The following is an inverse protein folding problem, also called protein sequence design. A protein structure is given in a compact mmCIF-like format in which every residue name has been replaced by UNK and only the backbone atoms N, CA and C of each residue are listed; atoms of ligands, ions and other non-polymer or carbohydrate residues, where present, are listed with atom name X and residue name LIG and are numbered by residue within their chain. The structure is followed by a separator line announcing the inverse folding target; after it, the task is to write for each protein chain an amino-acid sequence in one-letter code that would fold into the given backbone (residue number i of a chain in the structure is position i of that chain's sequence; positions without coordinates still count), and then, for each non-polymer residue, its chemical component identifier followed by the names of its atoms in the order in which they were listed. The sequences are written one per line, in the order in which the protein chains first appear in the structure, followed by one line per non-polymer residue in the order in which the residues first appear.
data_IF_986352322346
#
_entry.id   IF_986352322346
#
_cell.length_a   1.000
_cell.length_b   1.000
_cell.length_c   1.000
_cell.angle_alpha   90.00
_cell.angle_beta   90.00
_cell.angle_gamma   90.00
#
_symmetry.space_group_name_H-M   'P 1'
#
loop_
_entity.id
_entity.type
_entity.pdbx_description
1 polymer ?
#
# COMPACT_ATOMS: atom_id res chain seq x y z
N UNK A 1 13.10 23.33 8.75
CA UNK A 1 11.97 24.85 8.73
C UNK A 1 10.91 24.32 10.53
N UNK A 2 10.44 22.64 10.48
CA UNK A 2 9.35 22.74 11.53
C UNK A 2 9.80 22.64 12.54
N UNK A 3 11.11 22.36 13.16
CA UNK A 3 11.58 22.01 14.11
C UNK A 3 12.77 23.19 14.59
N UNK A 4 13.10 24.14 14.12
CA UNK A 4 13.65 25.52 14.07
C UNK A 4 12.49 26.34 14.61
N UNK A 5 11.14 26.27 13.41
CA UNK A 5 10.15 27.08 14.11
C UNK A 5 9.88 26.25 15.67
N UNK A 6 10.06 25.35 16.21
CA UNK A 6 9.54 24.61 17.23
C UNK A 6 10.26 25.11 18.26
N UNK A 7 11.70 24.74 18.18
CA UNK A 7 12.26 25.61 18.91
C UNK A 7 12.54 27.08 19.08
N UNK A 8 12.40 27.67 18.23
CA UNK A 8 12.54 29.16 18.28
C UNK A 8 11.04 29.78 19.37
N UNK A 9 10.19 29.03 19.46
CA UNK A 9 8.66 28.74 20.40
C UNK A 9 8.61 27.94 21.44
N UNK A 10 10.30 27.71 21.74
CA UNK A 10 10.12 26.64 22.98
C UNK A 10 9.28 25.31 23.13
N UNK A 11 8.65 25.00 21.66
CA UNK A 11 7.75 23.88 22.10
C UNK A 11 8.86 22.43 21.67
N UNK A 12 8.30 21.76 21.59
CA UNK A 12 8.51 19.93 21.61
C UNK A 12 8.08 19.74 20.08
N UNK A 13 9.12 19.66 19.16
CA UNK A 13 8.89 19.32 17.72
C UNK A 13 7.50 18.56 17.26
N UNK A 14 7.73 17.63 18.04
CA UNK A 14 6.67 16.87 17.97
C UNK A 14 4.82 17.54 18.27
N UNK A 15 4.86 18.06 19.49
CA UNK A 15 3.97 18.87 20.03
C UNK A 15 3.62 19.81 19.34
N UNK A 16 4.68 20.56 18.19
CA UNK A 16 4.83 21.38 17.07
C UNK A 16 3.95 21.18 15.80
N UNK A 17 4.21 19.81 15.58
CA UNK A 17 3.54 18.85 14.64
C UNK A 17 2.09 18.66 14.85
N UNK A 18 1.71 17.99 16.10
CA UNK A 18 0.46 17.79 16.08
C UNK A 18 -0.33 19.03 16.63
N UNK A 19 0.05 20.55 16.71
CA UNK A 19 -0.79 21.74 16.72
C UNK A 19 -0.79 22.05 15.45
N UNK A 20 -0.43 21.68 14.43
CA UNK A 20 -0.21 21.96 12.93
C UNK A 20 -1.11 20.92 12.22
N UNK A 21 -1.39 19.49 12.55
CA UNK A 21 -2.36 18.71 11.54
C UNK A 21 -3.54 19.34 11.60
N UNK A 22 -3.97 19.15 9.81
CA UNK A 22 -5.46 19.39 9.47
C UNK A 22 -6.21 18.30 10.28
N UNK A 23 -7.55 18.30 9.44
CA UNK A 23 -8.82 17.62 10.43
C UNK A 23 -9.62 17.16 8.81
N UNK A 24 -10.20 16.27 9.16
CA UNK A 24 -11.22 16.11 8.44
C UNK A 24 -12.18 16.74 7.73
N UNK A 25 -12.16 16.97 6.73
CA UNK A 25 -13.15 18.02 5.62
C UNK A 25 -12.17 18.82 5.55
N UNK A 26 -10.69 19.28 5.72
CA UNK A 26 -9.82 20.65 5.44
C UNK A 26 -9.67 20.43 3.80
N UNK A 27 -9.62 21.54 3.55
CA UNK A 27 -9.41 21.59 2.10
C UNK A 27 -7.68 21.03 1.16
N UNK A 28 -7.46 19.84 0.49
CA UNK A 28 -6.11 19.05 -0.45
C UNK A 28 -5.67 20.72 -0.68
N UNK A 29 -4.44 21.23 -0.33
CA UNK A 29 -3.68 21.43 -0.77
C UNK A 29 -3.37 21.26 -2.57
N UNK A 30 -3.27 19.92 -3.22
CA UNK A 30 -3.05 18.79 -4.17
C UNK A 30 -3.94 18.80 -5.08
N UNK A 31 -5.35 18.85 -4.85
CA UNK A 31 -6.33 18.64 -5.66
C UNK A 31 -7.82 19.82 -5.41
N UNK A 32 -7.54 20.97 -4.54
CA UNK A 32 -8.25 21.77 -3.49
C UNK A 32 -9.64 20.73 -3.20
N UNK A 33 -9.70 19.48 -2.67
CA UNK A 33 -11.10 18.67 -2.70
C UNK A 33 -10.54 18.99 -0.70
N UNK A 34 -11.95 18.35 -0.02
CA UNK A 34 -11.92 18.54 1.33
C UNK A 34 -11.36 16.78 1.23
N UNK A 35 -10.46 16.71 2.02
CA UNK A 35 -10.13 15.40 2.63
C UNK A 35 -10.75 14.76 3.61
N UNK A 36 -11.30 13.30 2.68
CA UNK A 36 -12.50 12.72 4.06
C UNK A 36 -11.69 11.75 4.92
N UNK A 37 -10.28 11.07 4.82
CA UNK A 37 -9.83 10.70 5.94
C UNK A 37 -8.24 11.30 6.30
N UNK A 38 -8.18 11.81 7.45
CA UNK A 38 -6.70 12.33 7.69
C UNK A 38 -6.28 11.83 9.07
N UNK A 39 -5.65 10.85 8.78
CA UNK A 39 -4.86 9.83 10.01
C UNK A 39 -3.78 10.72 10.50
N UNK A 40 -3.15 11.70 10.18
CA UNK A 40 -1.37 12.08 10.46
C UNK A 40 -1.87 12.63 11.92
N UNK A 41 -2.37 13.18 12.69
CA UNK A 41 -2.53 13.29 14.19
C UNK A 41 -2.28 12.08 14.78
N UNK A 42 -3.13 10.84 14.32
CA UNK A 42 -3.55 9.22 15.05
C UNK A 42 -1.97 8.66 14.58
N UNK A 43 -1.16 8.94 13.36
CA UNK A 43 0.10 8.14 13.40
C UNK A 43 1.22 9.25 14.48
N UNK A 44 1.12 10.32 14.56
CA UNK A 44 2.00 10.99 15.14
C UNK A 44 1.80 10.94 16.82
N UNK A 45 0.59 10.40 17.05
CA UNK A 45 -0.12 9.91 18.41
C UNK A 45 1.06 8.25 19.22
N UNK A 46 0.24 7.61 17.62
CA UNK A 46 0.87 6.14 17.96
C UNK A 46 2.41 6.32 17.58
N UNK A 47 2.48 6.98 17.15
CA UNK A 47 4.62 7.10 16.97
C UNK A 47 4.76 7.70 18.41
N UNK A 48 4.56 8.53 18.65
CA UNK A 48 5.14 8.83 20.48
C UNK A 48 4.87 8.05 21.17
N UNK A 49 3.98 7.07 21.47
CA UNK A 49 3.94 5.69 22.35
C UNK A 49 4.26 4.74 21.96
N UNK A 50 4.76 4.41 20.64
CA UNK A 50 5.47 2.78 20.13
C UNK A 50 6.68 3.29 20.04
N UNK A 51 7.18 4.52 19.85
CA UNK A 51 8.97 5.16 19.97
C UNK A 51 9.25 5.10 21.13
N UNK A 52 8.13 5.68 22.27
CA UNK A 52 8.80 6.23 23.63
C UNK A 52 9.40 7.64 23.51
N UNK A 53 8.79 8.44 22.75
CA UNK A 53 9.07 9.96 22.13
C UNK A 53 9.69 10.90 23.46
N UNK A 54 9.23 10.82 24.53
CA UNK A 54 9.67 11.42 25.57
C UNK A 54 10.42 11.15 26.53
N UNK A 55 10.73 9.68 26.64
CA UNK A 55 11.30 8.89 27.14
C UNK A 55 12.88 8.88 26.79
N UNK A 56 13.00 8.57 25.74
CA UNK A 56 13.97 8.67 24.83
C UNK A 56 14.65 9.87 24.32
N UNK A 57 14.24 11.34 24.31
CA UNK A 57 14.60 12.31 24.68
C UNK A 57 15.06 12.84 25.56
N UNK A 58 14.60 11.90 26.99
CA UNK A 58 15.21 12.21 28.11
C UNK A 58 16.78 11.38 28.46
N UNK A 59 16.83 10.32 27.59
CA UNK A 59 17.29 9.64 27.89
C UNK A 59 19.05 10.29 26.90
N UNK A 60 18.55 10.79 25.90
CA UNK A 60 19.39 11.43 24.76
C UNK A 60 19.82 12.36 25.41
N UNK A 61 19.15 13.07 26.47
CA UNK A 61 19.92 14.63 26.95
C UNK A 61 20.79 14.27 28.25
N UNK A 62 20.34 12.95 29.06
CA UNK A 62 21.05 12.66 30.05
C UNK A 62 21.96 11.70 29.20
N UNK A 63 22.58 11.26 28.27
CA UNK A 63 23.70 10.35 27.80
C UNK A 63 24.51 11.54 27.67
N UNK A 64 23.92 13.07 26.76
CA UNK A 64 24.62 13.81 26.18
C UNK A 64 25.68 14.40 27.34
N UNK A 65 24.47 14.80 28.59
CA UNK A 65 25.41 15.38 29.34
C UNK A 65 26.35 14.22 30.42
N UNK A 66 26.35 13.55 30.27
CA UNK A 66 27.30 12.06 30.75
C UNK A 66 28.63 12.11 29.66
N UNK A 67 28.78 12.35 28.31
CA UNK A 67 29.62 11.71 27.19
C UNK A 67 30.33 13.11 27.29
N UNK A 68 29.73 14.50 27.43
CA UNK A 68 30.46 15.82 27.94
C UNK A 68 31.25 15.29 28.98
N UNK A 69 30.82 15.32 30.06
CA UNK A 69 31.28 15.35 31.49
C UNK A 69 32.46 14.06 31.02
N UNK A 70 32.32 13.41 30.29
CA UNK A 70 33.29 12.22 30.50
C UNK A 70 34.50 12.19 28.90
N UNK A 71 34.29 14.09 28.33
CA UNK A 71 35.34 13.91 27.04
C UNK A 71 34.79 13.21 25.91
N UNK A 72 33.78 12.28 25.49
CA UNK A 72 33.51 11.35 24.92
C UNK A 72 33.03 12.27 23.34
N UNK A 73 33.30 11.96 22.73
CA UNK A 73 32.83 12.44 20.86
C UNK A 73 31.44 11.85 20.38
N UNK A 74 30.55 10.74 21.58
CA UNK A 74 29.56 10.79 21.10
C UNK A 74 28.32 11.62 21.24
N UNK A 75 27.49 11.54 20.78
CA UNK A 75 26.33 12.14 20.99
C UNK A 75 24.86 11.52 20.44
N UNK A 76 23.77 11.94 21.59
CA UNK A 76 22.45 11.00 20.72
C UNK A 76 21.02 12.18 20.70
N UNK A 77 20.39 11.64 19.58
CA UNK A 77 19.35 12.82 19.45
C UNK A 77 18.07 11.89 18.94
N UNK A 78 17.33 12.24 18.75
CA UNK A 78 15.85 11.86 18.33
C UNK A 78 15.41 12.96 17.64
N UNK A 79 14.50 12.33 16.11
CA UNK A 79 13.57 13.72 15.33
C UNK A 79 12.76 12.87 14.97
N UNK A 80 11.96 13.79 14.57
CA UNK A 80 10.46 13.34 13.67
C UNK A 80 10.37 14.44 12.76
N UNK A 81 9.56 13.12 11.70
CA UNK A 81 8.74 13.74 10.53
C UNK A 81 7.89 13.47 10.26
N UNK A 82 6.81 14.21 9.64
CA UNK A 82 5.31 13.80 8.90
C UNK A 82 5.30 14.07 7.91
N UNK A 83 4.36 13.42 7.03
CA UNK A 83 4.49 13.30 5.62
C UNK A 83 2.81 13.05 5.13
N UNK A 84 2.15 13.73 3.81
CA UNK A 84 1.39 13.63 2.82
C UNK A 84 1.76 13.22 1.79
N UNK A 85 0.86 12.09 1.07
CA UNK A 85 1.66 11.53 -0.16
C UNK A 85 0.25 11.42 -0.92
N UNK A 86 0.34 11.86 -1.97
CA UNK A 86 -0.94 11.24 -2.92
C UNK A 86 -1.41 9.82 -3.47
N UNK A 87 -2.98 8.88 -3.72
CA UNK A 87 -2.86 7.94 -4.48
C UNK A 87 -3.43 8.05 -5.80
N UNK A 88 -2.39 8.29 -6.37
CA UNK A 88 -1.92 8.83 -7.97
C UNK A 88 -1.43 10.02 -8.31
N UNK A 89 -1.90 10.54 -9.68
CA UNK A 89 -1.41 11.92 -9.89
C UNK A 89 -2.45 12.79 -10.08
N UNK A 90 -3.99 11.99 -9.77
CA UNK A 90 -5.26 13.26 -10.34
C UNK A 90 -5.09 13.96 -9.46
N UNK A 91 -5.12 15.61 -10.10
CA UNK A 91 -6.35 15.96 -11.85
C UNK A 91 -5.09 15.56 -12.50
N UNK A 92 -3.66 16.28 -12.28
CA UNK A 92 -2.70 16.36 -13.25
C UNK A 92 -2.84 15.30 -14.90
N UNK A 93 -3.17 13.76 -14.42
CA UNK A 93 -3.34 13.06 -15.65
C UNK A 93 -4.81 12.43 -15.10
N UNK A 94 -5.66 11.31 -15.98
CA UNK A 94 -6.79 10.52 -15.98
C UNK A 94 -5.69 9.04 -15.49
N UNK A 95 -6.30 8.25 -14.36
CA UNK A 95 -5.45 7.33 -14.31
C UNK A 95 -6.63 6.77 -14.44
N UNK A 96 -6.74 5.18 -15.37
CA UNK A 96 -7.16 4.21 -15.87
C UNK A 96 -7.12 3.26 -14.84
N UNK A 97 -7.90 2.00 -14.04
CA UNK A 97 -7.37 0.75 -14.15
C UNK A 97 -8.11 -0.46 -15.09
N UNK A 98 -7.81 -1.51 -15.31
CA UNK A 98 -8.87 -2.32 -16.19
C UNK A 98 -8.37 -4.06 -15.71
N UNK A 99 -9.45 -4.84 -15.54
CA UNK A 99 -9.41 -6.24 -15.33
C UNK A 99 -10.32 -6.69 -16.35
N UNK A 100 -10.15 -8.18 -16.35
CA UNK A 100 -10.93 -9.06 -16.87
C UNK A 100 -10.96 -10.43 -16.52
N UNK A 101 -11.88 -10.81 -15.82
CA UNK A 101 -12.05 -12.42 -15.34
C UNK A 101 -12.29 -13.31 -16.38
N UNK A 102 -12.29 -14.72 -16.39
CA UNK A 102 -12.90 -15.84 -17.05
C UNK A 102 -12.52 -17.43 -16.18
N UNK A 103 -14.02 -17.35 -16.14
CA UNK A 103 -14.18 -18.91 -15.44
C UNK A 103 -13.66 -19.70 -16.67
N UNK A 104 -12.96 -20.69 -15.78
CA UNK A 104 -12.03 -21.84 -16.40
C UNK A 104 -13.21 -23.36 -16.72
N UNK A 105 -12.65 -24.73 -17.18
CA UNK A 105 -13.46 -25.29 -17.06
C UNK A 105 -13.49 -26.21 -16.10
N UNK A 106 -12.38 -25.80 -14.85
CA UNK A 106 -12.11 -26.81 -13.96
C UNK A 106 -13.35 -25.98 -13.02
N UNK A 107 -13.51 -24.60 -12.90
CA UNK A 107 -14.40 -23.92 -11.83
C UNK A 107 -13.44 -22.65 -11.85
N UNK A 108 -11.81 -23.20 -11.66
CA UNK A 108 -11.18 -21.71 -11.06
C UNK A 108 -11.27 -20.31 -12.18
N UNK A 109 -10.44 -19.57 -11.68
CA UNK A 109 -10.74 -18.12 -12.31
C UNK A 109 -9.73 -17.73 -12.87
N UNK A 110 -9.31 -16.83 -14.37
CA UNK A 110 -8.13 -16.07 -14.47
C UNK A 110 -8.33 -14.42 -14.12
N UNK A 111 -7.56 -14.07 -13.47
CA UNK A 111 -7.52 -12.46 -13.27
C UNK A 111 -6.44 -12.26 -14.41
N UNK A 112 -6.71 -11.14 -15.20
CA UNK A 112 -5.98 -10.66 -16.41
C UNK A 112 -6.11 -9.08 -15.99
N UNK A 113 -4.76 -8.18 -15.15
CA UNK A 113 -5.01 -6.80 -15.29
C UNK A 113 -3.51 -6.28 -15.76
N UNK A 114 -3.90 -5.15 -16.06
CA UNK A 114 -2.48 -4.38 -16.95
C UNK A 114 -1.35 -3.77 -15.54
N UNK A 115 -2.14 -3.76 -14.32
CA UNK A 115 -1.45 -3.03 -12.88
C UNK A 115 0.31 -4.44 -12.84
N UNK A 116 0.61 -3.39 -13.15
CA UNK A 116 2.13 -4.12 -13.40
C UNK A 116 2.76 -5.15 -11.67
N UNK A 117 2.92 -6.00 -12.01
CA UNK A 117 4.20 -6.45 -10.58
C UNK A 117 5.16 -6.15 -10.90
N UNK A 118 6.03 -5.62 -10.07
CA UNK A 118 7.15 -5.06 -9.98
C UNK A 118 8.35 -5.51 -8.63
N UNK A 119 7.28 -6.62 -7.94
CA UNK A 119 7.17 -6.84 -6.78
C UNK A 119 7.22 -6.70 -5.09
N UNK A 120 6.23 -5.48 -5.52
CA UNK A 120 5.34 -4.70 -4.37
C UNK A 120 3.70 -5.59 -4.35
N UNK A 121 3.67 -7.01 -4.70
CA UNK A 121 2.44 -7.82 -4.47
C UNK A 121 1.24 -7.91 -4.94
N UNK A 122 1.41 -6.48 -6.05
CA UNK A 122 0.22 -6.42 -6.44
C UNK A 122 -0.74 -7.85 -7.38
N UNK A 123 -0.35 -8.76 -8.05
CA UNK A 123 -1.46 -9.81 -7.86
C UNK A 123 -1.61 -10.69 -6.57
N UNK A 124 -0.75 -10.41 -5.51
CA UNK A 124 -1.23 -11.04 -4.65
C UNK A 124 -2.94 -10.48 -4.24
N UNK A 125 -2.48 -9.11 -3.93
CA UNK A 125 -3.67 -7.89 -3.32
C UNK A 125 -4.59 -8.51 -4.23
N UNK A 126 -4.37 -8.13 -5.45
CA UNK A 126 -5.78 -8.34 -6.87
C UNK A 126 -6.51 -9.92 -6.97
N UNK A 127 -6.03 -10.67 -6.41
CA UNK A 127 -6.23 -11.84 -6.25
C UNK A 127 -7.23 -11.83 -4.63
N UNK A 128 -6.48 -11.87 -4.12
CA UNK A 128 -7.52 -11.33 -2.42
C UNK A 128 -8.35 -10.69 -2.43
N UNK A 129 -8.65 -9.43 -3.32
CA UNK A 129 -9.54 -8.65 -3.80
C UNK A 129 -10.65 -9.30 -4.40
N UNK A 130 -10.72 -10.23 -5.32
CA UNK A 130 -11.24 -11.49 -6.30
C UNK A 130 -11.63 -12.41 -5.16
N UNK A 131 -11.31 -13.22 -4.84
CA UNK A 131 -11.56 -14.03 -3.31
C UNK A 131 -12.96 -13.24 -2.99
N UNK A 132 -12.35 -12.17 -1.84
CA UNK A 132 -13.61 -11.22 -1.52
C UNK A 132 -14.79 -11.12 -1.71
N UNK A 133 -14.52 -10.65 -3.58
CA UNK A 133 -15.78 -9.93 -4.07
C UNK A 133 -16.48 -11.01 -4.58
N UNK A 134 -15.89 -12.17 -5.19
CA UNK A 134 -16.35 -13.26 -6.40
C UNK A 134 -17.27 -14.53 -5.09
N UNK A 135 -16.05 -14.45 -4.37
CA UNK A 135 -16.63 -15.42 -3.34
C UNK A 135 -15.98 -17.08 -3.83
N UNK A 136 -15.06 -17.17 -4.33
CA UNK A 136 -14.08 -18.18 -4.36
C UNK A 136 -12.84 -18.08 -3.63
N UNK A 137 -11.97 -19.45 -3.27
CA UNK A 137 -11.23 -19.80 -2.86
C UNK A 137 -10.16 -18.89 -3.38
N UNK A 138 -9.03 -18.38 -3.03
CA UNK A 138 -7.90 -17.39 -3.25
C UNK A 138 -6.99 -18.31 -3.89
N UNK A 139 -7.03 -19.75 -3.36
CA UNK A 139 -6.20 -20.79 -4.36
C UNK A 139 -6.49 -21.03 -5.78
N UNK A 140 -7.78 -20.57 -5.98
CA UNK A 140 -8.81 -20.70 -7.39
C UNK A 140 -8.24 -20.07 -8.21
N UNK A 141 -7.36 -18.80 -7.68
CA UNK A 141 -7.56 -17.34 -8.84
C UNK A 141 -6.22 -17.45 -8.87
N UNK A 142 -6.02 -17.74 -10.41
CA UNK A 142 -4.81 -17.09 -11.54
C UNK A 142 -4.48 -16.05 -11.61
N UNK A 143 -3.78 -15.54 -11.49
CA UNK A 143 -3.19 -13.99 -11.89
C UNK A 143 -2.58 -14.14 -12.92
N UNK A 144 -2.96 -13.42 -14.31
CA UNK A 144 -1.96 -13.61 -15.50
C UNK A 144 -1.39 -12.25 -15.64
N UNK A 145 0.14 -12.75 -14.71
CA UNK A 145 0.72 -11.05 -15.04
C UNK A 145 1.70 -10.93 -15.99
N UNK A 146 1.57 -11.53 -16.97
CA UNK A 146 2.38 -11.00 -18.35
C UNK A 146 2.85 -9.90 -18.45
N UNK A 147 2.23 -8.66 -18.22
CA UNK A 147 2.45 -7.21 -18.57
C UNK A 147 2.57 -7.12 -20.02
N UNK A 148 2.16 -8.13 -21.18
CA UNK A 148 1.46 -7.85 -22.17
C UNK A 148 0.69 -6.94 -22.56
N UNK A 149 0.53 -6.27 -23.39
CA UNK A 149 -0.75 -5.34 -24.13
C UNK A 149 -1.14 -6.02 -25.16
N UNK A 150 -0.75 -7.29 -25.99
CA UNK A 150 -1.41 -7.85 -26.23
C UNK A 150 -2.60 -8.99 -25.52
N UNK A 151 -2.31 -9.28 -24.28
CA UNK A 151 -3.30 -10.13 -23.76
C UNK A 151 -3.94 -9.49 -22.63
N UNK A 152 -3.27 -8.59 -21.36
CA UNK A 152 -4.05 -7.88 -20.56
C UNK A 152 -3.97 -6.60 -21.26
N UNK A 153 -5.58 -6.03 -20.27
CA UNK A 153 -5.89 -4.81 -20.21
C UNK A 153 -4.73 -3.99 -20.10
N UNK A 154 -5.24 -2.76 -21.01
CA UNK A 154 -4.25 -1.34 -20.67
C UNK A 154 -3.97 -0.61 -19.42
N UNK A 155 -2.95 -0.16 -18.89
CA UNK A 155 -2.69 0.07 -17.91
C UNK A 155 -1.39 1.34 -17.88
N UNK A 156 -1.11 2.47 -17.19
CA UNK A 156 -0.28 3.23 -17.59
C UNK A 156 0.93 2.72 -16.87
N UNK A 157 0.77 1.80 -15.55
CA UNK A 157 1.83 1.61 -15.15
C UNK A 157 2.06 1.79 -13.66
N UNK A 158 3.08 1.34 -12.93
CA UNK A 158 3.33 1.39 -11.38
C UNK A 158 4.13 2.19 -11.27
N UNK A 159 3.46 3.83 -10.74
CA UNK A 159 3.97 5.31 -10.64
C UNK A 159 2.95 5.70 -9.56
N UNK A 160 3.81 6.50 -8.65
CA UNK A 160 2.74 7.66 -8.06
C UNK A 160 2.13 6.93 -6.94
N UNK A 161 2.53 5.54 -6.39
CA UNK A 161 1.67 4.46 -5.19
C UNK A 161 0.47 4.60 -6.10
N UNK A 162 0.08 4.35 -6.78
CA UNK A 162 -1.24 4.20 -7.60
C UNK A 162 -2.10 2.91 -7.42
N UNK A 163 -1.34 2.08 -7.80
CA UNK A 163 -1.94 0.84 -8.27
C UNK A 163 -2.78 0.51 -7.20
N UNK A 164 -3.17 0.17 -5.79
CA UNK A 164 -3.61 -0.73 -5.37
C UNK A 164 -5.11 0.23 -5.14
N UNK A 165 -5.08 1.37 -5.20
CA UNK A 165 -6.33 2.47 -5.23
C UNK A 165 -6.70 2.65 -6.53
N UNK A 166 -6.41 2.60 -7.58
CA UNK A 166 -6.50 3.24 -8.69
C UNK A 166 -7.34 2.12 -9.28
N UNK A 167 -6.36 0.65 -9.24
CA UNK A 167 -7.05 -0.54 -10.14
C UNK A 167 -7.89 -1.45 -9.36
N UNK A 168 -7.60 -1.42 -7.55
CA UNK A 168 -8.80 -2.14 -7.18
C UNK A 168 -10.67 -1.85 -7.47
N UNK A 169 -11.01 -0.51 -8.02
CA UNK A 169 -12.12 -0.50 -8.70
C UNK A 169 -12.77 -1.13 -9.77
N UNK A 170 -11.70 -1.45 -10.79
CA UNK A 170 -11.68 -2.44 -11.87
C UNK A 170 -11.68 -3.89 -11.35
N UNK A 171 -11.14 -3.82 -10.07
CA UNK A 171 -11.02 -5.53 -10.11
C UNK A 171 -12.31 -6.06 -9.19
N UNK A 172 -12.37 -4.86 -8.48
CA UNK A 172 -13.90 -5.29 -7.92
C UNK A 172 -15.26 -4.85 -8.94
N UNK A 173 -15.32 -4.19 -9.61
CA UNK A 173 -16.52 -4.32 -10.52
C UNK A 173 -16.30 -5.69 -11.64
N UNK A 174 -15.41 -5.96 -12.05
CA UNK A 174 -15.16 -7.61 -12.53
C UNK A 174 -15.29 -8.12 -12.24
N UNK A 175 -14.90 -8.69 -10.86
CA UNK A 175 -15.66 -9.54 -9.78
C UNK A 175 -17.35 -9.46 -9.48
N UNK A 176 -17.23 -8.74 -8.85
CA UNK A 176 -18.61 -8.34 -9.25
C UNK A 176 -19.69 -8.61 -10.46
N UNK A 177 -19.15 -8.35 -11.41
CA UNK A 177 -20.14 -8.04 -12.62
C UNK A 177 -19.71 -9.93 -13.35
N UNK A 178 -18.79 -10.77 -12.68
CA UNK A 178 -18.53 -12.34 -13.29
C UNK A 178 -19.50 -12.93 -12.62
N UNK A 179 -19.58 -12.10 -10.46
CA UNK A 179 -20.02 -12.77 -9.71
C UNK A 179 -21.74 -13.24 -9.81
N UNK A 180 -22.13 -12.05 -10.28
CA UNK A 180 -23.71 -11.84 -11.45
C UNK A 180 -24.24 -12.80 -12.40
N UNK A 181 -23.03 -12.94 -13.28
CA UNK A 181 -23.31 -13.87 -14.41
C UNK A 181 -23.50 -15.39 -13.81
N UNK A 182 -22.77 -15.46 -12.58
CA UNK A 182 -22.25 -16.77 -12.59
C UNK A 182 -23.84 -17.12 -11.56
N UNK A 183 -23.79 -15.98 -11.21
CA UNK A 183 -25.35 -16.52 -10.48
C UNK A 183 -26.20 -16.63 -10.93
N UNK A 184 -26.55 -15.81 -12.08
CA UNK A 184 -27.70 -15.64 -13.26
C UNK A 184 -28.06 -17.05 -14.13
N UNK A 185 -26.51 -17.27 -13.97
CA UNK A 185 -26.66 -19.24 -15.01
C UNK A 185 -26.29 -20.17 -14.10
N UNK A 186 -26.45 -20.03 -13.04
CA UNK A 186 -26.91 -21.34 -12.04
C UNK A 186 -28.16 -21.09 -11.82
N UNK A 187 -28.81 -19.90 -11.39
CA UNK A 187 -29.97 -20.22 -11.29
C UNK A 187 -30.90 -20.18 -12.67
N UNK A 188 -30.78 -20.03 -13.77
CA UNK A 188 -30.56 -20.98 -15.07
C UNK A 188 -30.92 -22.03 -15.08
N UNK A 189 -29.42 -22.65 -14.92
CA UNK A 189 -29.71 -24.08 -14.95
C UNK A 189 -30.32 -24.95 -13.67
N UNK A 190 -30.71 -24.56 -12.33
CA UNK A 190 -31.37 -24.96 -11.51
C UNK A 190 -32.89 -24.65 -11.48
N UNK A 191 -33.16 -23.71 -11.89
CA UNK A 191 -34.83 -23.25 -11.64
C UNK A 191 -34.91 -22.51 -10.05
N UNK A 192 -33.82 -21.93 -9.86
CA UNK A 192 -34.19 -20.73 -8.48
C UNK A 192 -33.96 -19.47 -8.68
N UNK A 193 -34.13 -18.77 -7.70
CA UNK A 193 -34.00 -17.37 -8.11
C UNK A 193 -32.37 -16.80 -7.87
N UNK A 194 -31.86 -16.09 -8.42
CA UNK A 194 -30.37 -15.49 -8.21
C UNK A 194 -30.05 -14.89 -6.96
N UNK A 195 -31.09 -14.00 -6.55
CA UNK A 195 -31.07 -13.10 -5.14
C UNK A 195 -31.38 -14.74 -3.87
N UNK A 196 -31.51 -16.02 -4.23
CA UNK A 196 -31.47 -17.11 -3.42
C UNK A 196 -29.72 -17.88 -3.42
N UNK A 197 -29.13 -17.21 -4.27
CA UNK A 197 -27.94 -18.06 -4.18
C UNK A 197 -26.37 -17.48 -3.66
N UNK A 198 -25.47 -17.59 -3.28
CA UNK A 198 -24.35 -17.29 -3.12
C UNK A 198 -22.97 -18.24 -4.17
N UNK A 199 -21.94 -17.58 -3.41
CA UNK A 199 -21.13 -18.09 -4.22
C UNK A 199 -20.04 -18.68 -3.21
N UNK A 200 -19.31 -19.29 -2.14
CA UNK A 200 -18.61 -20.06 -1.20
C UNK A 200 -17.94 -21.25 -1.34
N UNK A 201 -16.67 -20.87 -0.75
CA UNK A 201 -15.41 -22.30 -0.86
C UNK A 201 -16.36 -23.38 0.30
N UNK A 202 -16.60 -24.88 -0.71
CA UNK A 202 -17.46 -25.95 -0.21
C UNK A 202 -16.17 -26.97 0.46
N UNK A 203 -16.66 -28.44 0.82
CA UNK A 203 -15.91 -29.27 0.89
C UNK A 203 -15.65 -29.90 -0.93
N UNK A 204 -16.25 -29.78 -1.60
CA UNK A 204 -16.70 -30.10 -2.88
C UNK A 204 -15.91 -29.11 -3.71
N UNK A 205 -15.49 -28.29 -3.33
CA UNK A 205 -14.73 -26.63 -4.08
C UNK A 205 -15.86 -25.94 -4.14
N UNK A 206 -15.01 -24.35 -4.72
CA UNK A 206 -16.33 -23.45 -4.84
C UNK A 206 -17.35 -23.53 -5.66
N UNK A 207 -18.68 -23.44 -4.86
CA UNK A 207 -19.50 -23.22 -5.12
C UNK A 207 -21.03 -22.66 -4.95
N UNK A 208 -21.69 -22.48 -5.86
CA UNK A 208 -22.79 -22.00 -5.45
C UNK A 208 -23.83 -22.77 -4.56
N UNK A 209 -24.36 -22.23 -3.20
CA UNK A 209 -24.76 -22.35 -2.37
C UNK A 209 -26.05 -21.58 -2.30
N UNK A 210 -27.14 -21.81 -1.23
CA UNK A 210 -28.14 -21.07 -0.90
C UNK A 210 -28.03 -19.92 0.20
N UNK A 211 -28.19 -18.75 0.17
CA UNK A 211 -27.75 -17.85 0.86
C UNK A 211 -28.68 -18.02 2.28
N UNK A 212 -29.23 -18.81 2.71
CA UNK A 212 -30.17 -18.98 3.57
C UNK A 212 -29.32 -20.40 4.59
N UNK A 213 -29.01 -21.32 3.75
CA UNK A 213 -28.33 -22.46 3.94
C UNK A 213 -26.63 -22.87 3.54
N UNK A 214 -25.85 -22.23 3.48
CA UNK A 214 -24.58 -22.37 2.99
C UNK A 214 -23.96 -23.57 2.82
N UNK A 215 -24.23 -24.48 3.25
CA UNK A 215 -23.93 -25.94 3.57
C UNK A 215 -24.57 -27.23 2.36
N UNK A 216 -25.47 -26.08 2.01
CA UNK A 216 -26.46 -27.06 0.73
C UNK A 216 -25.53 -26.44 -0.71
N UNK A 217 -24.97 -27.04 -1.30
CA UNK A 217 -24.54 -26.96 -2.60
C UNK A 217 -25.97 -27.18 -3.51
N UNK A 218 -25.43 -26.18 -4.20
CA UNK A 218 -26.84 -25.89 -5.61
C UNK A 218 -26.28 -26.73 -6.59
N UNK A 219 -24.72 -26.05 -6.98
CA UNK A 219 -23.67 -26.22 -8.39
C UNK A 219 -22.70 -25.96 -8.04
N UNK A 220 -21.57 -26.96 -8.07
CA UNK A 220 -20.14 -26.84 -8.09
C UNK A 220 -19.83 -25.75 -9.31
N UNK A 221 -18.62 -24.79 -9.30
CA UNK A 221 -18.67 -23.58 -9.99
C UNK A 221 -17.79 -24.98 -11.30
N UNK A 222 -17.14 -25.99 -11.10
CA UNK A 222 -16.55 -27.58 -11.59
C UNK A 222 -17.94 -27.52 -13.02
N UNK A 223 -18.82 -27.73 -12.09
CA UNK A 223 -20.39 -28.17 -12.94
C UNK A 223 -20.85 -27.68 -13.64
N UNK A 224 -21.10 -25.92 -13.15
CA UNK A 224 -21.63 -24.91 -13.94
C UNK A 224 -20.94 -24.47 -15.39
N UNK A 225 -19.24 -24.24 -15.11
CA UNK A 225 -18.27 -24.33 -16.08
C UNK A 225 -18.54 -25.40 -17.23
N UNK A 226 -18.84 -26.56 -17.03
CA UNK A 226 -18.99 -27.46 -18.00
C UNK A 226 -20.06 -27.42 -18.54
N UNK A 227 -21.13 -27.43 -17.58
CA UNK A 227 -22.31 -26.87 -18.35
C UNK A 227 -22.71 -25.72 -19.12
N UNK A 228 -21.81 -24.73 -19.28
CA UNK A 228 -22.00 -23.35 -19.88
C UNK A 228 -20.68 -23.44 -21.28
N UNK A 229 -19.82 -24.44 -21.10
CA UNK A 229 -19.06 -24.56 -22.24
C UNK A 229 -19.88 -25.53 -23.36
N UNK A 230 -20.50 -26.92 -22.57
CA UNK A 230 -21.24 -27.67 -23.83
C UNK A 230 -22.19 -28.01 -23.76
N UNK A 231 -23.16 -27.12 -23.13
CA UNK A 231 -24.92 -27.14 -23.16
C UNK A 231 -25.13 -26.62 -24.61
N UNK A 232 -25.67 -27.33 -25.10
CA UNK A 232 -25.91 -26.93 -26.77
C UNK A 232 -27.49 -25.66 -26.47
N UNK A 233 -28.64 -25.43 -25.59
CA UNK A 233 -29.03 -24.70 -25.42
C UNK A 233 -29.03 -23.39 -24.96
N UNK A 234 -27.64 -23.11 -23.87
CA UNK A 234 -27.51 -22.17 -22.92
C UNK A 234 -25.63 -21.76 -23.07
N UNK A 235 -25.97 -21.25 -22.85
CA UNK A 235 -23.72 -20.95 -22.00
C UNK A 235 -23.14 -20.17 -22.85
N UNK A 236 -22.32 -20.56 -22.77
CA UNK A 236 -20.52 -19.68 -23.44
C UNK A 236 -20.07 -19.19 -22.28
N UNK A 237 -18.96 -18.82 -22.59
CA UNK A 237 -17.66 -18.78 -21.82
C UNK A 237 -17.91 -17.75 -20.93
N UNK A 238 -18.18 -17.55 -19.06
CA UNK A 238 -18.51 -17.09 -18.63
C UNK A 238 -17.28 -16.22 -18.15
N UNK A 239 -17.39 -14.84 -18.48
CA UNK A 239 -16.38 -13.45 -18.53
C UNK A 239 -16.95 -12.36 -18.60
N UNK A 240 -16.01 -11.67 -17.69
CA UNK A 240 -16.49 -10.05 -17.12
C UNK A 240 -15.25 -8.80 -17.56
N UNK A 241 -15.43 -7.69 -18.15
CA UNK A 241 -14.08 -7.20 -17.98
C UNK A 241 -14.87 -5.80 -17.68
N UNK A 242 -13.54 -4.78 -16.68
CA UNK A 242 -14.39 -3.50 -16.44
C UNK A 242 -13.27 -2.36 -16.52
N UNK A 243 -13.64 -1.17 -16.85
CA UNK A 243 -12.64 -0.46 -17.09
C UNK A 243 -12.78 0.49 -15.70
N UNK A 244 -12.44 1.50 -14.58
CA UNK A 244 -12.41 2.72 -14.13
C UNK A 244 -11.19 3.34 -14.35
N UNK A 245 -12.09 5.22 -14.14
CA UNK A 245 -11.25 5.96 -14.22
C UNK A 245 -11.54 6.91 -12.78
N UNK A 246 -10.43 6.98 -11.94
CA UNK A 246 -10.43 7.51 -10.70
C UNK A 246 -10.40 9.07 -11.41
N UNK A 247 -11.11 9.67 -9.89
CA UNK A 247 -11.54 10.84 -10.17
C UNK A 247 -11.50 11.52 -8.66
N UNK A 248 -10.46 11.23 -7.80
CA UNK A 248 -9.55 11.59 -6.19
C UNK A 248 -8.45 11.04 -6.32
N UNK A 249 -7.88 11.76 -5.51
CA UNK A 249 -6.52 11.51 -4.85
C UNK A 249 -6.48 11.47 -3.86
N UNK A 250 -7.05 10.62 -2.58
CA UNK A 250 -6.64 10.52 -1.04
C UNK A 250 -5.31 10.78 -1.01
N UNK A 251 -5.26 11.44 0.04
CA UNK A 251 -3.62 11.40 0.21
C UNK A 251 -3.56 10.35 1.43
N UNK A 252 -2.58 9.68 1.37
CA UNK A 252 -1.56 8.65 2.42
C UNK A 252 -0.86 9.59 3.73
N UNK A 253 -0.73 9.56 4.68
CA UNK A 253 0.09 10.40 5.99
C UNK A 253 0.48 9.37 6.37
N UNK A 254 1.34 9.74 7.49
CA UNK A 254 2.41 9.06 7.90
C UNK A 254 3.51 10.37 8.61
N UNK A 255 4.54 9.08 9.74
CA UNK A 255 5.29 10.08 10.51
C UNK A 255 6.69 9.37 10.84
N UNK A 256 7.92 9.84 10.42
CA UNK A 256 8.97 8.69 11.03
C UNK A 256 9.24 9.49 12.21
N UNK A 257 10.16 8.41 13.10
CA UNK A 257 10.52 8.92 14.55
C UNK A 257 12.13 8.31 14.38
N UNK A 258 12.88 8.75 14.83
CA UNK A 258 14.97 8.38 14.59
C UNK A 258 14.74 8.52 15.66
N UNK A 259 16.35 7.63 15.74
CA UNK A 259 16.93 7.75 17.55
C UNK A 259 18.60 7.49 16.60
N UNK A 260 19.55 8.29 16.68
CA UNK A 260 20.79 8.52 15.91
C UNK A 260 21.52 8.48 16.99
N UNK A 261 22.71 8.16 16.71
CA UNK A 261 24.06 8.30 17.80
C UNK A 261 25.01 8.35 16.92
N UNK A 262 25.43 10.22 17.17
CA UNK A 262 26.78 10.87 16.10
C UNK A 262 27.76 10.86 16.77
N UNK A 263 29.11 10.53 16.01
CA UNK A 263 30.75 10.59 16.48
C UNK A 263 30.89 11.92 16.05
N UNK A 264 31.13 12.79 16.81
CA UNK A 264 31.20 14.08 16.28
C UNK A 264 32.69 14.48 15.79
N UNK A 265 33.25 13.66 16.31
CA UNK A 265 34.92 13.72 15.50
C UNK A 265 35.33 12.58 14.47
N UNK A 266 34.38 12.41 14.10
CA UNK A 266 34.75 10.91 12.90
C UNK A 266 33.93 11.46 12.13
N UNK A 267 32.84 12.46 12.61
CA UNK A 267 31.57 12.40 11.65
C UNK A 267 30.67 11.62 10.89
N UNK A 268 30.67 10.63 11.90
CA UNK A 268 29.98 9.27 11.59
C UNK A 268 28.16 9.25 12.05
N UNK A 269 27.17 8.70 11.52
CA UNK A 269 25.79 8.66 12.49
C UNK A 269 25.58 7.39 12.18
N UNK A 270 24.77 6.99 13.12
CA UNK A 270 24.37 5.37 13.58
C UNK A 270 22.86 5.78 13.81
N UNK A 271 21.86 4.95 12.88
CA UNK A 271 20.94 5.26 13.45
C UNK A 271 20.44 4.12 14.55
N UNK A 272 19.72 4.04 15.96
CA UNK A 272 19.92 3.25 16.79
C UNK A 272 18.54 2.79 17.21
N UNK A 273 17.22 3.61 16.73
CA UNK A 273 15.87 3.02 16.63
C UNK A 273 15.49 3.75 15.44
N UNK A 274 14.41 3.23 14.51
CA UNK A 274 13.46 3.99 13.93
C UNK A 274 12.18 3.39 13.92
N UNK A 275 11.10 4.18 13.71
CA UNK A 275 10.18 3.66 13.85
C UNK A 275 9.10 4.70 12.24
N UNK A 276 8.24 3.62 11.65
CA UNK A 276 7.27 4.42 10.62
C UNK A 276 5.87 4.05 11.19
N UNK A 277 5.17 5.50 11.07
CA UNK A 277 3.59 4.66 11.05
C UNK A 277 2.91 5.41 9.95
N UNK A 278 2.27 4.85 9.26
CA UNK A 278 1.25 4.83 8.33
C UNK A 278 -0.22 4.71 8.75
N UNK A 279 -0.50 5.83 8.01
CA UNK A 279 -2.51 5.95 7.29
C UNK A 279 -2.24 5.75 6.18
N UNK A 280 -2.79 4.26 5.48
CA UNK A 280 -2.61 3.43 4.06
C UNK A 280 -4.26 3.40 3.76
N UNK A 281 -5.29 3.93 5.08
CA UNK A 281 -6.29 3.57 4.79
C UNK A 281 -6.86 1.81 5.62
N UNK A 282 -7.11 0.97 5.12
CA UNK A 282 -7.36 -0.64 5.34
C UNK A 282 -6.70 -1.09 4.60
N UNK A 283 -6.25 -1.99 5.22
CA UNK A 283 -4.55 -2.80 4.63
C UNK A 283 -5.27 -4.16 3.79
N UNK A 284 -5.21 -3.75 2.73
CA UNK A 284 -5.77 -5.22 1.72
C UNK A 284 -4.72 -6.62 2.21
N UNK A 285 -3.55 -6.01 2.77
CA UNK A 285 -2.44 -7.26 3.04
C UNK A 285 -1.44 -6.77 3.72
N UNK A 286 -1.80 -7.04 5.40
CA UNK A 286 -0.75 -6.34 6.18
C UNK A 286 0.58 -6.76 5.78
N UNK A 287 0.96 -8.12 5.47
CA UNK A 287 2.32 -8.40 5.21
C UNK A 287 2.91 -7.99 4.23
N UNK A 288 2.46 -7.78 3.03
CA UNK A 288 3.00 -6.78 1.84
C UNK A 288 2.79 -5.71 2.15
N UNK A 289 2.36 -4.68 2.80
CA UNK A 289 2.14 -3.50 3.43
C UNK A 289 3.59 -3.10 4.21
N UNK A 290 3.45 -4.45 5.57
CA UNK A 290 4.88 -3.97 6.16
C UNK A 290 6.58 -4.06 5.09
N UNK A 291 5.88 -5.32 4.33
CA UNK A 291 7.27 -5.65 3.42
C UNK A 291 7.66 -3.80 2.80
N UNK A 292 6.61 -3.69 2.31
CA UNK A 292 6.60 -1.97 1.36
C UNK A 292 7.21 -1.08 2.15
N UNK A 293 7.01 -0.82 3.47
CA UNK A 293 7.27 0.00 4.57
C UNK A 293 8.68 -0.08 4.82
N UNK A 294 9.34 -1.61 4.95
CA UNK A 294 10.66 -1.48 5.19
C UNK A 294 11.65 -1.58 3.89
N UNK A 295 10.88 -1.60 2.96
CA UNK A 295 11.75 -1.68 1.35
C UNK A 295 11.97 -0.13 1.72
N UNK A 296 10.73 0.90 1.97
CA UNK A 296 10.98 2.23 1.69
C UNK A 296 11.85 3.01 2.29
N UNK A 297 11.71 2.22 3.80
CA UNK A 297 12.60 2.75 4.91
C UNK A 297 13.87 2.42 4.64
N UNK A 298 14.85 1.17 3.97
CA UNK A 298 15.80 1.12 3.67
C UNK A 298 16.21 2.52 2.57
N UNK A 299 15.40 2.18 1.34
CA UNK A 299 16.03 3.49 0.07
C UNK A 299 15.98 5.08 1.14
N UNK A 300 15.29 5.31 2.11
CA UNK A 300 15.32 6.67 2.82
C UNK A 300 16.18 6.69 3.87
N UNK A 301 17.14 5.81 4.36
CA UNK A 301 17.94 5.56 4.93
C UNK A 301 18.98 5.78 3.92
N UNK A 302 19.27 5.12 3.24
CA UNK A 302 20.26 4.77 1.86
C UNK A 302 20.21 6.82 1.63
N UNK A 303 19.56 7.19 1.18
CA UNK A 303 19.78 8.95 0.67
C UNK A 303 19.98 9.70 1.79
N UNK A 304 19.45 9.44 2.96
CA UNK A 304 19.66 10.33 4.58
C UNK A 304 21.53 10.46 4.63
N UNK A 305 22.25 8.66 4.39
CA UNK A 305 23.55 8.74 5.02
C UNK A 305 24.33 8.56 4.19
N UNK A 306 23.88 7.88 2.89
CA UNK A 306 25.23 7.20 2.06
C UNK A 306 24.93 7.65 0.60
N UNK A 307 24.10 7.63 0.08
CA UNK A 307 23.72 7.75 -1.23
C UNK A 307 24.37 9.67 -1.45
N UNK A 308 25.21 9.60 -2.64
CA UNK A 308 25.38 10.64 -3.06
C UNK A 308 25.66 10.32 -4.77
N UNK A 309 25.20 11.17 -5.29
CA UNK A 309 25.25 11.01 -7.49
C UNK A 309 26.14 12.20 -7.67
N UNK A 310 27.18 11.86 -8.06
CA UNK A 310 28.08 12.78 -8.46
C UNK A 310 28.02 13.26 -10.16
N UNK A 311 27.35 14.00 -10.04
CA UNK A 311 27.63 14.57 -11.69
C UNK A 311 28.33 15.43 -12.12
N UNK A 312 29.11 15.47 -13.09
CA UNK A 312 30.25 16.67 -13.83
C UNK A 312 29.06 17.61 -14.18
N UNK A 313 29.11 19.05 -13.84
CA UNK A 313 27.92 20.16 -14.35
C UNK A 313 28.22 20.78 -15.81
N UNK A 314 29.36 20.47 -16.15
CA UNK A 314 30.17 21.17 -17.46
C UNK A 314 29.54 20.11 -18.59
N UNK A 315 29.59 18.69 -18.22
CA UNK A 315 29.49 17.59 -19.06
C UNK A 315 27.82 16.81 -18.94
N UNK A 316 27.52 16.65 -18.04
CA UNK A 316 26.43 15.60 -17.46
C UNK A 316 26.83 14.19 -16.89
N UNK A 317 28.18 14.23 -16.99
CA UNK A 317 28.65 12.69 -16.86
C UNK A 317 28.31 12.46 -15.30
N UNK A 318 27.63 11.13 -15.02
CA UNK A 318 28.19 10.61 -14.00
C UNK A 318 29.30 10.17 -13.57
N UNK A 319 30.26 10.24 -12.44
CA UNK A 319 30.99 9.72 -12.12
C UNK A 319 31.14 8.43 -11.14
N UNK A 320 30.32 8.49 -10.93
CA UNK A 320 29.72 6.94 -10.04
C UNK A 320 28.87 6.38 -10.17
N UNK A 321 29.00 5.59 -11.48
CA UNK A 321 27.55 5.15 -12.31
C UNK A 321 28.08 3.55 -12.58
N UNK A 322 28.84 3.21 -11.28
CA UNK A 322 28.29 2.13 -10.65
C UNK A 322 28.62 1.50 -9.44
N UNK A 323 28.26 0.24 -9.47
CA UNK A 323 28.10 -0.35 -7.76
C UNK A 323 29.20 -0.84 -7.10
N UNK A 324 30.89 0.02 -7.45
CA UNK A 324 31.30 -0.29 -6.63
C UNK A 324 31.89 1.19 -6.05
N UNK A 325 31.67 2.58 -7.33
CA UNK A 325 31.45 3.42 -6.01
C UNK A 325 30.49 4.23 -6.03
N UNK A 326 28.91 3.76 -6.68
CA UNK A 326 27.54 4.49 -5.87
C UNK A 326 27.39 3.37 -4.47
N UNK A 327 27.07 4.32 -3.23
CA UNK A 327 27.18 3.85 -2.39
C UNK A 327 25.79 3.77 -1.69
N UNK A 328 25.18 2.62 -1.64
CA UNK A 328 24.15 2.36 -1.00
C UNK A 328 24.35 1.22 0.67
N UNK A 329 23.43 1.41 1.65
CA UNK A 329 23.47 0.68 2.56
C UNK A 329 23.32 -0.42 2.41
N UNK A 330 24.05 -1.66 2.90
CA UNK A 330 24.26 -3.08 3.13
C UNK A 330 23.14 -3.39 4.55
N UNK A 331 22.81 -4.99 4.69
CA UNK A 331 22.32 -5.32 5.60
C UNK A 331 22.82 -4.65 6.44
N UNK A 332 24.33 -4.78 6.82
CA UNK A 332 24.82 -4.29 7.94
C UNK A 332 24.38 -2.84 8.60
N UNK A 333 24.48 -1.82 7.23
CA UNK A 333 24.07 -0.28 7.88
C UNK A 333 22.76 -0.16 8.13
N UNK A 334 21.67 -0.98 8.13
CA UNK A 334 20.15 -0.80 8.12
C UNK A 334 20.06 -1.29 9.50
N UNK A 335 19.56 -0.95 10.62
CA UNK A 335 19.04 -1.10 12.05
C UNK A 335 17.46 -1.92 12.07
N UNK A 336 17.28 -2.27 13.10
CA UNK A 336 16.38 -3.48 13.27
C UNK A 336 14.91 -2.17 12.62
N UNK A 337 14.08 -2.70 11.70
CA UNK A 337 13.00 -1.50 11.36
C UNK A 337 11.92 -1.88 11.87
N UNK A 338 11.07 -0.79 12.31
CA UNK A 338 9.97 -0.69 13.46
C UNK A 338 9.08 0.00 12.14
N UNK A 339 7.50 -1.31 12.01
CA UNK A 339 6.45 0.31 11.45
C UNK A 339 5.16 -0.20 12.15
N UNK A 340 3.99 0.54 12.06
CA UNK A 340 2.78 0.75 12.30
C UNK A 340 2.17 1.61 11.20
N UNK A 341 0.88 1.01 11.69
CA UNK A 341 -0.45 1.65 11.12
C UNK A 341 -1.74 1.70 12.06
N UNK A 342 -2.15 2.89 11.62
CA UNK A 342 -3.65 3.86 11.88
C UNK A 342 -4.13 3.51 10.47
N UNK A 343 -5.68 2.71 11.29
CA UNK A 343 -6.49 2.23 10.19
C UNK A 343 -7.51 3.65 9.99
N UNK A 344 -7.68 4.19 8.84
CA UNK A 344 -8.83 5.30 8.64
C UNK A 344 -9.68 4.40 7.25
N UNK A 345 -11.08 4.63 7.27
CA UNK A 345 -11.85 4.00 6.41
C UNK A 345 -11.86 5.38 4.90
N UNK A 346 -11.05 5.31 4.08
CA UNK A 346 -11.19 6.15 3.05
C UNK A 346 -12.63 5.91 1.84
N UNK A 347 -13.63 6.73 2.18
CA UNK A 347 -14.75 6.27 1.45
C UNK A 347 -14.71 6.33 -0.14
N UNK A 348 -13.83 6.83 -0.76
CA UNK A 348 -12.98 7.14 -2.41
C UNK A 348 -12.21 5.07 -2.44
N UNK A 349 -11.65 4.96 -1.77
CA UNK A 349 -10.86 3.39 -1.63
C UNK A 349 -12.36 2.26 -1.97
N UNK A 350 -12.21 1.38 -2.67
CA UNK A 350 -13.39 0.53 -2.60
C UNK A 350 -13.28 -1.09 -1.36
N UNK A 351 -12.31 -0.83 -1.10
CA UNK A 351 -12.24 -1.16 0.69
C UNK A 351 -11.93 -0.68 1.52
N UNK A 352 -11.81 0.86 1.17
CA UNK A 352 -11.48 1.56 2.30
C UNK A 352 -10.26 2.31 2.31
N UNK A 353 -9.44 1.81 1.07
CA UNK A 353 -7.64 1.78 1.29
C UNK A 353 -7.04 2.68 0.66
N UNK A 354 -5.74 3.30 0.90
CA UNK A 354 -5.11 4.58 0.46
C UNK A 354 -3.90 3.65 -0.35
N UNK A 355 -3.17 4.66 -0.83
CA UNK A 355 -1.52 3.93 -1.44
C UNK A 355 -0.99 4.12 -0.31
N UNK A 356 0.62 3.22 -0.60
CA UNK A 356 1.53 3.13 0.22
C UNK A 356 2.76 2.71 -0.03
N UNK A 357 3.05 3.03 -1.82
CA UNK A 357 4.40 2.31 -2.18
C UNK A 357 5.58 3.23 -1.84
N UNK A 358 5.25 4.70 -2.10
CA UNK A 358 6.03 5.70 -2.04
C UNK A 358 6.35 6.42 -0.86
N UNK A 359 5.61 6.00 -0.02
CA UNK A 359 4.98 7.11 1.48
C UNK A 359 5.99 6.79 2.25
N UNK A 360 6.46 5.61 2.26
CA UNK A 360 7.60 5.15 2.97
C UNK A 360 9.06 5.35 3.23
N UNK A 361 9.88 6.26 1.89
CA UNK A 361 10.94 6.48 1.39
C UNK A 361 10.85 7.90 1.93
N UNK A 362 10.13 8.77 1.96
CA UNK A 362 10.07 10.22 2.30
C UNK A 362 10.60 10.92 3.67
N UNK A 363 10.14 9.69 4.39
CA UNK A 363 9.96 10.23 5.56
C UNK A 363 11.48 10.26 6.68
N UNK A 364 12.12 8.84 6.13
CA UNK A 364 13.37 8.46 7.16
C UNK A 364 14.31 10.14 7.47
N UNK A 365 14.62 10.39 5.78
CA UNK A 365 15.59 11.68 5.46
C UNK A 365 15.40 12.76 6.71
N UNK A 366 14.34 13.39 6.41
CA UNK A 366 13.70 14.34 7.58
C UNK A 366 13.77 14.43 8.75
N UNK A 367 13.71 12.94 9.11
CA UNK A 367 13.72 12.50 10.73
C UNK A 367 15.08 12.43 11.71
#
# INVERSE_FOLDING_TARGET
LMDDTARALGMDPLDFRLKNTGRNGDISPLNGKPVATLGISDCLEEGRKKFRWDERKAACKAFNEEAVRAGSPLRRGVGVSAFSYGSGTYPANVEPGSARLILNQDGTVNLMTGATEIGQGADTAFAQMVSETLGVAYENIHVISTQDTDITPWDPGAYASRQTYTCAPAVHAVADGLRRKLLEYAAEMTGHTPAALTITPTAQGDAVVFVRNPESVVVTLHDLAMDSFYNKDRGGQLSAEASFKTRQNPPSFGGCFAEVEVDIELCKVRITHILNVHDAGVLINPALATAQVHGGMGMGIGWALYEELLVDPATGRVHNNNLLDYKFPTTCDIPDLDCAFVETQEPSGVYGNKSLGEPPLISPAPA
#
